data_IF_916128023322
#
_entry.id   IF_916128023322
#
_cell.length_a   1.000
_cell.length_b   1.000
_cell.length_c   1.000
_cell.angle_alpha   90.00
_cell.angle_beta   90.00
_cell.angle_gamma   90.00
#
_symmetry.space_group_name_H-M   'P 1'
#
loop_
_entity.id
_entity.type
_entity.pdbx_description
1 polymer ?
#
# COMPACT_ATOMS: atom_id res chain seq x y z
N UNK A 1 2.42 5.35 19.23
CA UNK A 1 3.35 6.03 17.98
C UNK A 1 3.73 7.10 17.87
N UNK A 2 4.85 8.18 17.62
CA UNK A 2 4.83 9.46 16.91
C UNK A 2 5.20 9.16 15.53
N UNK A 3 4.26 10.00 14.69
CA UNK A 3 4.91 10.32 13.75
C UNK A 3 5.73 11.17 13.29
N UNK A 4 6.00 11.14 12.38
CA UNK A 4 7.61 12.10 11.97
C UNK A 4 6.98 12.57 10.53
N UNK A 5 7.76 13.89 10.84
CA UNK A 5 7.28 15.30 9.60
C UNK A 5 8.00 15.04 8.68
N UNK A 6 7.06 14.51 7.25
CA UNK A 6 8.11 14.65 6.16
C UNK A 6 8.28 16.34 5.89
N UNK A 7 9.13 17.01 5.59
CA UNK A 7 10.09 18.13 5.61
C UNK A 7 10.11 18.48 3.45
N UNK A 8 9.85 19.61 3.15
CA UNK A 8 10.38 20.27 1.71
C UNK A 8 11.62 20.15 1.97
N UNK A 9 12.09 19.52 1.14
CA UNK A 9 13.93 20.11 1.07
C UNK A 9 14.20 21.64 0.34
N UNK A 10 13.48 21.85 -0.50
CA UNK A 10 13.24 23.64 -1.02
C UNK A 10 12.79 24.72 -0.34
N UNK A 11 12.15 24.45 0.32
CA UNK A 11 11.66 25.37 1.76
C UNK A 11 12.21 25.15 3.42
N UNK A 12 12.37 24.08 3.72
CA UNK A 12 12.36 23.74 4.98
C UNK A 12 10.77 23.57 5.73
N UNK A 13 9.46 24.10 5.38
CA UNK A 13 8.88 23.55 5.83
C UNK A 13 7.85 22.22 5.68
N UNK A 14 7.12 21.63 6.64
CA UNK A 14 6.20 20.50 7.26
C UNK A 14 5.84 20.45 5.85
N UNK A 15 5.54 19.50 5.22
CA UNK A 15 4.44 19.08 4.51
C UNK A 15 3.14 18.12 5.07
N UNK A 16 3.92 16.82 5.86
CA UNK A 16 2.79 16.39 6.77
C UNK A 16 3.45 15.53 7.60
N UNK A 17 2.85 14.92 8.46
CA UNK A 17 3.31 13.93 9.25
C UNK A 17 2.59 12.17 8.90
N UNK A 18 3.72 11.21 8.93
CA UNK A 18 3.85 10.04 8.88
C UNK A 18 3.85 8.94 9.76
N UNK A 19 2.91 7.98 9.71
CA UNK A 19 3.09 7.10 11.00
C UNK A 19 4.86 6.31 10.83
N UNK A 20 5.38 6.21 11.80
CA UNK A 20 6.72 5.47 11.88
C UNK A 20 6.30 3.76 12.34
N UNK A 21 6.87 3.20 10.90
CA UNK A 21 6.55 1.28 11.32
C UNK A 21 7.32 0.94 12.22
N UNK A 22 6.46 0.28 12.68
CA UNK A 22 6.98 -0.56 13.99
C UNK A 22 7.59 -1.77 13.62
N UNK A 23 8.20 -2.44 14.23
CA UNK A 23 8.45 -4.08 14.23
C UNK A 23 6.74 -4.87 14.79
N UNK A 24 6.36 -4.68 15.33
CA UNK A 24 4.56 -4.64 15.73
C UNK A 24 3.67 -4.51 14.29
N UNK A 25 4.19 -3.72 13.71
CA UNK A 25 3.04 -3.31 12.34
C UNK A 25 3.77 -3.93 11.20
N UNK A 26 5.27 -4.43 10.94
CA UNK A 26 5.87 -5.41 10.75
C UNK A 26 4.84 -7.08 10.81
N UNK A 27 5.00 -7.44 11.86
CA UNK A 27 4.67 -8.44 12.47
C UNK A 27 2.60 -8.28 12.22
N UNK A 28 2.15 -7.49 12.58
CA UNK A 28 0.63 -7.81 11.37
C UNK A 28 0.73 -7.84 10.18
N UNK A 29 1.59 -7.11 9.19
CA UNK A 29 1.79 -6.93 7.77
C UNK A 29 1.83 -8.25 7.24
N UNK A 30 2.78 -8.83 7.74
CA UNK A 30 3.37 -10.13 7.72
C UNK A 30 2.59 -11.43 8.00
N UNK A 31 1.79 -10.87 9.12
CA UNK A 31 0.35 -12.16 9.22
C UNK A 31 -0.87 -11.72 8.04
N UNK A 32 -0.95 -10.41 7.84
CA UNK A 32 -2.09 -10.35 6.84
C UNK A 32 -1.61 -11.06 5.67
N UNK A 33 0.07 -11.13 5.16
CA UNK A 33 0.00 -11.17 3.63
C UNK A 33 -0.10 -12.89 3.66
N UNK A 34 0.78 -13.34 4.67
CA UNK A 34 0.39 -14.88 4.80
C UNK A 34 -1.29 -15.50 4.93
N UNK A 35 -2.17 -14.13 5.41
CA UNK A 35 -3.41 -14.84 5.57
C UNK A 35 -4.07 -14.85 3.99
N UNK A 36 -4.05 -13.30 3.26
CA UNK A 36 -4.01 -13.25 2.27
C UNK A 36 -3.38 -14.09 0.74
N UNK A 37 -2.64 -14.83 0.92
CA UNK A 37 -1.60 -16.07 0.55
C UNK A 37 -1.83 -17.46 0.92
N UNK A 38 -2.50 -17.45 1.99
CA UNK A 38 -3.63 -19.11 2.11
C UNK A 38 -4.41 -19.80 1.01
N UNK A 39 -3.91 -20.85 0.65
CA UNK A 39 -4.69 -21.43 -0.29
C UNK A 39 -6.05 -21.57 -0.93
N UNK A 40 -6.61 -21.07 0.57
CA UNK A 40 -8.08 -20.94 0.35
C UNK A 40 -8.96 -19.69 0.63
N UNK A 41 -7.58 -18.91 0.59
CA UNK A 41 -7.82 -17.07 0.59
C UNK A 41 -8.58 -16.40 -0.98
N UNK A 42 -8.77 -15.88 -0.70
CA UNK A 42 -9.71 -14.86 -1.94
C UNK A 42 -8.69 -15.02 -3.20
N UNK A 43 -7.77 -14.07 -3.01
CA UNK A 43 -6.86 -14.14 -3.88
C UNK A 43 -5.94 -15.34 -4.39
N UNK A 44 -5.86 -16.45 -4.09
CA UNK A 44 -5.14 -17.91 -4.31
C UNK A 44 -6.42 -18.37 -4.96
N UNK A 45 -7.64 -18.05 -4.62
CA UNK A 45 -8.62 -18.79 -5.64
C UNK A 45 -8.97 -18.09 -6.59
N UNK A 46 -9.13 -16.62 -7.18
CA UNK A 46 -8.91 -16.05 -8.07
C UNK A 46 -8.33 -16.94 -9.71
N UNK A 47 -9.49 -16.65 -10.65
CA UNK A 47 -8.84 -16.86 -11.78
C UNK A 47 -7.25 -16.15 -12.16
N UNK A 48 -6.95 -16.79 -13.13
CA UNK A 48 -5.51 -15.91 -13.45
C UNK A 48 -5.80 -14.45 -14.16
N UNK A 49 -7.18 -14.67 -15.22
CA UNK A 49 -7.20 -13.92 -16.02
C UNK A 49 -7.89 -12.74 -15.16
N UNK A 50 -9.06 -13.11 -14.23
CA UNK A 50 -9.81 -12.16 -13.05
C UNK A 50 -8.86 -11.68 -12.28
N UNK A 51 -7.83 -11.99 -12.00
CA UNK A 51 -6.30 -11.39 -11.27
C UNK A 51 -6.11 -10.25 -12.26
N UNK A 52 -5.63 -10.94 -13.02
CA UNK A 52 -5.12 -9.78 -13.95
C UNK A 52 -6.23 -8.76 -14.63
N UNK A 53 -7.08 -8.87 -14.65
CA UNK A 53 -8.28 -7.66 -14.44
C UNK A 53 -8.13 -6.83 -13.34
N UNK A 54 -7.47 -7.26 -12.35
CA UNK A 54 -7.71 -6.20 -11.00
C UNK A 54 -6.44 -5.32 -11.13
N UNK A 55 -5.29 -6.34 -11.60
CA UNK A 55 -3.88 -5.22 -12.06
C UNK A 55 -4.35 -4.43 -12.76
N UNK A 56 -5.10 -4.62 -14.57
CA UNK A 56 -5.22 -3.51 -15.23
C UNK A 56 -6.00 -2.36 -14.65
N UNK A 57 -6.71 -2.84 -13.89
CA UNK A 57 -7.86 -2.01 -13.32
C UNK A 57 -7.31 -0.87 -12.19
N UNK A 58 -5.84 -1.34 -11.37
CA UNK A 58 -5.28 -0.25 -10.36
C UNK A 58 -4.43 0.24 -11.63
N UNK A 59 -4.08 -0.18 -12.70
CA UNK A 59 -2.95 0.98 -13.59
C UNK A 59 -4.18 2.07 -14.66
N UNK A 60 -5.25 1.32 -14.68
CA UNK A 60 -6.23 2.40 -15.09
C UNK A 60 -6.54 3.32 -14.38
N UNK A 61 -6.65 3.13 -13.01
CA UNK A 61 -6.99 4.16 -12.02
C UNK A 61 -5.84 5.28 -11.90
N UNK A 62 -4.19 4.96 -11.37
CA UNK A 62 -3.41 5.57 -11.99
C UNK A 62 -3.13 6.89 -12.39
N UNK A 63 -3.49 7.29 -13.90
CA UNK A 63 -3.38 8.14 -14.49
C UNK A 63 -4.58 9.52 -13.95
N UNK A 64 -5.42 9.03 -13.32
CA UNK A 64 -6.85 9.41 -12.62
C UNK A 64 -6.00 10.46 -11.57
N UNK A 65 -5.28 10.03 -10.81
CA UNK A 65 -4.50 10.62 -9.22
C UNK A 65 -3.32 10.95 -9.60
N UNK A 66 -2.42 10.87 -11.08
CA UNK A 66 -0.88 11.51 -11.41
C UNK A 66 -1.04 13.30 -11.40
N UNK A 67 -1.99 14.00 -11.45
CA UNK A 67 -1.89 15.53 -11.15
C UNK A 67 -1.30 15.52 -9.45
N UNK A 68 -1.65 14.30 -8.79
CA UNK A 68 -1.37 14.13 -7.39
C UNK A 68 -0.44 13.30 -6.97
N UNK A 69 0.24 13.12 -7.60
CA UNK A 69 1.86 12.02 -7.44
C UNK A 69 2.84 12.54 -7.62
#
# INVERSE_FOLDING_TARGET
>A
MNPFSIINPSTDEEICQVEEGTKDDLDKTIEAAKKGFQYDSPWRKLDPAARAQLIHKLADLLPRVVDYL
#
